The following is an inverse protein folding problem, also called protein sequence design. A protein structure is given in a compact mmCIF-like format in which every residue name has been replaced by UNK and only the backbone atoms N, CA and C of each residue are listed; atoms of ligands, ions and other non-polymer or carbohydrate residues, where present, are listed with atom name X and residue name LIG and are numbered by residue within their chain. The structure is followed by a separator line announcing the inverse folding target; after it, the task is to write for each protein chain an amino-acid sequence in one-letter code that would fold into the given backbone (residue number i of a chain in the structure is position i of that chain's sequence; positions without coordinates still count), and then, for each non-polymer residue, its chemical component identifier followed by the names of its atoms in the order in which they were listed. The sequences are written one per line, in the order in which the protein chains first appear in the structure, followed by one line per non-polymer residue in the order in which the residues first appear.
data_IF_028714854729
#
_entry.id   IF_028714854729
#
_cell.length_a   1.000
_cell.length_b   1.000
_cell.length_c   1.000
_cell.angle_alpha   90.00
_cell.angle_beta   90.00
_cell.angle_gamma   90.00
#
_symmetry.space_group_name_H-M   'P 1'
#
loop_
_entity.id
_entity.type
_entity.pdbx_description
1 polymer ?
#
# COMPACT_ATOMS: atom_id res chain seq x y z
N UNK A 1 -12.00 10.90 -13.83
CA UNK A 1 -12.67 9.89 -13.10
C UNK A 1 -14.18 9.88 -12.97
N UNK A 2 -14.67 8.97 -13.16
CA UNK A 2 -16.08 9.40 -12.93
C UNK A 2 -16.64 8.74 -11.21
N UNK A 3 -17.46 9.51 -11.13
CA UNK A 3 -17.51 9.79 -9.23
C UNK A 3 -18.06 8.16 -8.94
N UNK A 4 -18.48 7.37 -9.49
CA UNK A 4 -18.66 6.29 -8.84
C UNK A 4 -17.32 4.88 -8.57
N UNK A 5 -16.33 5.36 -9.57
CA UNK A 5 -15.13 4.81 -9.43
C UNK A 5 -14.07 5.46 -8.08
N UNK A 6 -14.98 6.52 -7.66
CA UNK A 6 -14.17 7.27 -6.47
C UNK A 6 -14.75 6.47 -5.16
N UNK A 7 -15.72 6.25 -5.21
CA UNK A 7 -16.56 5.37 -4.33
C UNK A 7 -16.22 4.29 -3.90
N UNK A 8 -16.59 3.84 -5.01
CA UNK A 8 -16.12 2.16 -5.01
C UNK A 8 -14.41 1.69 -4.74
N UNK A 9 -13.41 2.42 -4.99
CA UNK A 9 -12.21 2.69 -4.32
C UNK A 9 -12.36 3.19 -2.67
N UNK A 10 -13.12 4.36 -2.35
CA UNK A 10 -13.14 4.51 -0.88
C UNK A 10 -13.47 3.79 -0.44
N UNK A 11 -14.27 2.67 -0.84
CA UNK A 11 -15.34 1.37 -0.14
C UNK A 11 -14.10 0.56 0.07
N UNK A 12 -13.63 -0.08 -1.21
CA UNK A 12 -12.38 -1.25 -1.12
C UNK A 12 -11.11 -0.87 -0.14
N UNK A 13 -11.13 0.83 -0.29
CA UNK A 13 -9.79 1.08 0.65
C UNK A 13 -10.39 1.35 2.44
N UNK A 14 -11.22 1.41 2.69
CA UNK A 14 -12.10 0.96 4.06
C UNK A 14 -12.53 -0.45 4.41
N UNK A 15 -12.93 -1.06 3.47
CA UNK A 15 -13.37 -2.54 3.94
C UNK A 15 -11.92 -2.90 4.32
N UNK A 16 -10.45 -3.10 3.37
CA UNK A 16 -8.82 -3.33 3.38
C UNK A 16 -9.08 -2.96 4.93
N UNK A 17 -8.32 -1.75 4.95
CA UNK A 17 -7.95 -1.35 6.10
C UNK A 17 -8.33 -1.37 7.48
N UNK A 18 -9.99 -1.12 7.21
CA UNK A 18 -10.52 -0.87 8.42
C UNK A 18 -11.01 -3.10 9.24
N UNK A 19 -11.17 -3.47 7.98
CA UNK A 19 -11.63 -5.32 8.18
C UNK A 19 -10.22 -6.46 8.18
N UNK A 20 -9.84 -6.43 6.55
CA UNK A 20 -8.93 -7.42 6.36
C UNK A 20 -7.65 -7.07 7.42
N UNK A 21 -7.20 -5.92 7.36
CA UNK A 21 -5.77 -5.66 8.30
C UNK A 21 -6.12 -6.33 9.38
N UNK A 22 -7.61 -6.74 9.98
CA UNK A 22 -7.17 -7.13 11.77
C UNK A 22 -7.84 -8.41 11.51
N UNK A 23 -7.87 -9.62 10.10
CA UNK A 23 -7.83 -10.65 10.02
C UNK A 23 -6.61 -11.46 10.49
N UNK A 24 -6.47 -12.34 11.56
CA UNK A 24 -5.25 -13.36 11.97
C UNK A 24 -4.85 -14.37 10.53
N UNK A 25 -5.00 -13.86 9.26
CA UNK A 25 -4.81 -14.75 8.50
C UNK A 25 -3.94 -13.77 7.36
N UNK A 26 -2.28 -14.11 7.15
CA UNK A 26 -1.57 -13.20 6.01
C UNK A 26 -2.06 -13.48 5.39
N UNK A 27 -2.68 -15.05 4.57
CA UNK A 27 -2.56 -15.57 3.29
C UNK A 27 -4.26 -14.35 2.53
N UNK A 28 -5.36 -14.25 3.67
CA UNK A 28 -6.25 -13.26 3.00
C UNK A 28 -6.47 -11.94 3.16
N UNK A 29 -5.16 -11.08 3.97
CA UNK A 29 -4.41 -10.13 4.04
C UNK A 29 -3.94 -10.23 2.40
N UNK A 30 -2.80 -11.24 2.28
CA UNK A 30 -2.32 -11.07 0.66
C UNK A 30 -2.93 -11.10 -0.09
N UNK A 31 -3.99 -11.92 -0.36
CA UNK A 31 -4.86 -12.49 -1.21
C UNK A 31 -6.01 -10.93 -1.59
N UNK A 32 -6.84 -10.45 -0.87
CA UNK A 32 -7.37 -9.25 -0.91
C UNK A 32 -6.51 -8.37 -1.65
N UNK A 33 -5.36 -7.84 -1.18
CA UNK A 33 -4.42 -6.41 -1.86
C UNK A 33 -4.12 -6.95 -3.30
N UNK A 34 -3.55 -8.43 -3.45
CA UNK A 34 -3.82 -8.95 -5.33
C UNK A 34 -5.01 -8.55 -5.90
N UNK A 35 -6.50 -9.07 -5.13
CA UNK A 35 -7.60 -8.64 -6.06
C UNK A 35 -8.33 -7.36 -6.35
N UNK A 36 -7.04 -6.60 -4.97
CA UNK A 36 -7.64 -5.40 -5.40
C UNK A 36 -6.80 -4.41 -6.10
N UNK A 37 -5.38 -5.16 -7.12
CA UNK A 37 -4.86 -4.53 -8.27
C UNK A 37 -3.36 -4.43 -7.45
N UNK A 38 -3.09 -4.88 -6.78
CA UNK A 38 -1.66 -4.80 -5.87
C UNK A 38 -0.80 -5.72 -6.51
N UNK A 39 0.63 -5.77 -6.84
CA UNK A 39 1.49 -6.75 -7.33
C UNK A 39 2.31 -7.32 -5.96
N UNK A 40 2.00 -8.72 -5.54
CA UNK A 40 2.83 -8.82 -4.49
C UNK A 40 3.49 -10.61 -4.64
N UNK A 41 4.68 -10.62 -4.45
CA UNK A 41 5.51 -11.78 -4.41
C UNK A 41 5.04 -12.89 -3.57
N UNK A 42 5.59 -14.07 -4.71
CA UNK A 42 5.73 -15.24 -3.66
C UNK A 42 6.30 -15.15 -2.09
N UNK A 43 5.67 -15.95 -1.04
CA UNK A 43 6.37 -15.88 0.33
C UNK A 43 6.47 -14.65 0.77
N UNK A 44 5.65 -13.49 0.03
CA UNK A 44 5.87 -11.85 0.94
C UNK A 44 4.63 -12.22 1.61
N UNK A 45 4.58 -11.79 3.20
CA UNK A 45 3.60 -11.70 4.35
C UNK A 45 3.91 -10.34 4.58
N UNK A 46 2.70 -9.70 4.77
CA UNK A 46 2.24 -8.89 5.42
C UNK A 46 1.28 -8.97 6.66
N UNK A 47 2.00 -7.92 7.86
CA UNK A 47 1.13 -8.10 8.89
C UNK A 47 -0.08 -7.09 9.11
N UNK A 48 -0.78 -7.72 10.12
CA UNK A 48 -1.95 -6.89 10.75
C UNK A 48 -1.29 -5.45 10.73
N UNK A 49 -3.10 -4.87 11.30
CA UNK A 49 -3.07 -3.47 11.79
C UNK A 49 -2.10 -2.16 11.13
N UNK A 50 -1.98 -2.49 9.73
CA UNK A 50 -0.67 -2.00 8.24
C UNK A 50 -2.04 -1.25 8.18
N UNK A 51 -1.59 0.27 7.44
CA UNK A 51 -2.53 1.18 6.48
C UNK A 51 -1.84 0.92 5.17
N UNK A 52 -2.92 0.65 3.86
CA UNK A 52 -2.60 0.52 2.79
C UNK A 52 -3.31 1.71 1.69
N UNK A 53 -2.86 2.55 1.13
CA UNK A 53 -3.37 3.47 0.62
C UNK A 53 -2.79 3.77 -1.22
N UNK A 54 -3.36 3.72 -2.06
CA UNK A 54 -3.59 3.40 -3.48
C UNK A 54 -2.95 1.97 -4.23
N UNK A 55 -3.74 0.83 -3.28
CA UNK A 55 -3.19 -0.98 -3.86
C UNK A 55 -2.98 -0.74 -4.94
N UNK A 56 -2.88 -0.16 -6.03
CA UNK A 56 -3.14 -0.30 -7.24
C UNK A 56 -2.10 0.00 -8.40
N UNK A 57 -1.27 0.73 -7.21
CA UNK A 57 0.23 1.49 -7.61
C UNK A 57 1.49 0.44 -6.06
N UNK A 58 0.61 -0.16 -5.93
CA UNK A 58 1.91 -0.83 -5.02
C UNK A 58 2.13 -2.18 -5.25
N UNK A 59 3.76 -2.36 -5.36
CA UNK A 59 4.64 -3.92 -5.62
C UNK A 59 5.57 -3.75 -4.80
N UNK A 60 4.79 -5.47 -4.56
CA UNK A 60 6.29 -6.10 -3.31
C UNK A 60 7.02 -6.94 -4.14
N UNK A 61 8.28 -7.37 -3.66
CA UNK A 61 9.16 -7.98 -4.69
C UNK A 61 8.48 -9.96 -3.80
N UNK A 62 9.47 -10.70 -3.81
CA UNK A 62 9.45 -12.08 -3.75
C UNK A 62 9.93 -12.17 -2.20
N UNK A 63 9.60 -12.91 -1.24
CA UNK A 63 10.46 -13.45 0.07
C UNK A 63 10.46 -11.65 1.25
N UNK A 64 9.29 -11.16 0.98
CA UNK A 64 9.57 -9.83 1.72
C UNK A 64 8.74 -9.53 2.78
N UNK A 65 8.78 -9.39 4.17
CA UNK A 65 7.91 -8.78 5.21
C UNK A 65 7.90 -7.53 5.44
N UNK A 66 6.87 -7.32 5.50
CA UNK A 66 6.40 -5.73 6.15
C UNK A 66 5.70 -6.31 7.33
N UNK A 67 6.08 -5.78 8.26
CA UNK A 67 5.70 -6.09 9.59
C UNK A 67 4.45 -5.20 10.42
N UNK A 68 4.16 -5.46 11.21
CA UNK A 68 2.90 -4.89 11.90
C UNK A 68 2.67 -3.40 11.79
N UNK A 69 1.38 -3.02 11.52
CA UNK A 69 1.73 -1.46 11.37
C UNK A 69 2.04 -0.77 10.77
N UNK A 70 2.59 -1.43 9.97
CA UNK A 70 3.40 -0.54 8.47
C UNK A 70 2.41 0.48 8.03
N UNK A 71 2.96 1.41 6.91
CA UNK A 71 2.15 2.43 6.16
C UNK A 71 2.45 2.84 5.26
N UNK A 72 2.07 2.07 4.08
CA UNK A 72 2.39 1.86 2.48
C UNK A 72 1.27 3.19 1.80
N UNK A 73 1.70 4.25 1.32
CA UNK A 73 0.53 5.40 0.81
C UNK A 73 1.28 5.59 -0.97
N UNK A 74 0.92 4.43 -1.54
CA UNK A 74 1.63 4.73 -3.12
C UNK A 74 0.85 5.23 -4.01
N UNK A 75 0.16 6.43 -3.54
CA UNK A 75 -0.01 7.79 -4.79
C UNK A 75 1.00 8.19 -6.04
N UNK A 76 2.11 8.50 -5.59
CA UNK A 76 3.39 8.14 -7.06
C UNK A 76 3.33 6.88 -6.90
N UNK A 77 3.63 5.72 -5.96
CA UNK A 77 3.76 4.56 -6.38
C UNK A 77 5.01 4.09 -5.46
N UNK A 78 4.69 2.80 -5.19
CA UNK A 78 5.85 2.32 -4.35
C UNK A 78 5.98 0.48 -4.83
N UNK A 79 7.42 0.90 -4.88
CA UNK A 79 8.19 -0.80 -5.29
C UNK A 79 9.07 -1.19 -4.33
N UNK A 80 8.87 -2.29 -3.71
CA UNK A 80 9.41 -2.88 -2.80
C UNK A 80 10.26 -4.40 -3.33
N UNK A 81 11.58 -4.50 -3.24
CA UNK A 81 12.48 -5.62 -3.93
C UNK A 81 11.70 -6.70 -3.78
N UNK A 82 12.84 -8.02 -3.52
CA UNK A 82 13.10 -9.30 -3.22
C UNK A 82 13.64 -9.46 -1.66
N UNK A 83 13.24 -10.14 -0.77
CA UNK A 83 13.92 -10.35 0.63
C UNK A 83 14.04 -9.21 1.23
N UNK A 84 13.61 -8.00 1.14
CA UNK A 84 13.21 -7.01 2.13
C UNK A 84 12.35 -6.95 3.49
N UNK A 85 13.05 -6.50 4.45
CA UNK A 85 12.18 -6.29 5.38
C UNK A 85 11.87 -4.48 6.21
N UNK A 86 10.94 -4.53 6.21
CA UNK A 86 10.28 -3.38 6.85
C UNK A 86 9.59 -3.68 8.04
N UNK A 87 10.10 -3.05 8.59
CA UNK A 87 10.31 -3.22 10.52
C UNK A 87 9.00 -2.87 11.11
N UNK A 88 8.82 -2.64 12.14
CA UNK A 88 7.40 -2.16 12.72
C UNK A 88 7.08 -0.80 12.85
N UNK A 89 6.04 -0.69 12.46
CA UNK A 89 5.43 0.70 12.14
C UNK A 89 6.03 1.88 11.03
N UNK A 90 6.84 1.37 9.98
CA UNK A 90 7.57 1.88 9.17
C UNK A 90 6.83 2.52 8.25
N UNK A 91 6.70 4.22 7.86
CA UNK A 91 5.82 4.50 7.39
C UNK A 91 6.91 5.07 5.87
N UNK A 92 5.86 4.18 4.40
CA UNK A 92 6.33 4.95 3.49
C UNK A 92 5.19 5.49 2.48
N UNK A 93 5.36 6.51 2.24
CA UNK A 93 4.20 7.56 1.57
C UNK A 93 5.12 7.94 0.66
N UNK A 94 4.26 7.82 -0.69
CA UNK A 94 4.86 8.28 -2.13
C UNK A 94 3.85 9.48 -2.46
N UNK A 95 3.09 10.05 -1.67
CA UNK A 95 2.25 11.13 -2.07
C UNK A 95 2.80 13.01 -1.21
N UNK A 96 2.95 13.81 -2.00
CA UNK A 96 3.12 14.89 -1.58
C UNK A 96 2.36 16.19 -2.30
N UNK A 97 2.32 17.18 -1.78
CA UNK A 97 2.20 18.43 -2.39
C UNK A 97 3.10 19.44 -2.54
N UNK A 98 3.35 20.29 -3.78
CA UNK A 98 3.91 21.40 -4.16
C UNK A 98 3.85 22.35 -2.98
N UNK A 99 4.04 22.37 -2.05
CA UNK A 99 4.68 23.61 -0.91
C UNK A 99 4.67 24.74 -1.50
N UNK A 100 4.73 25.36 -3.02
CA UNK A 100 4.82 26.69 -3.29
C UNK A 100 3.73 26.84 -4.02
N UNK A 101 2.91 25.68 -4.43
CA UNK A 101 1.59 25.62 -5.09
C UNK A 101 0.32 26.67 -4.63
N UNK A 102 -0.24 27.51 -4.98
CA UNK A 102 -1.14 28.44 -3.99
C UNK A 102 -2.91 27.68 -4.24
N UNK A 103 -2.93 26.62 -5.26
CA UNK A 103 -3.92 25.65 -5.17
C UNK A 103 -3.55 24.28 -4.80
N UNK A 104 -2.92 23.80 -3.90
CA UNK A 104 -2.68 22.81 -3.13
C UNK A 104 -1.85 21.76 -4.04
N UNK A 105 -1.54 21.86 -5.43
CA UNK A 105 -1.55 20.61 -6.28
C UNK A 105 -0.62 19.29 -5.91
N UNK A 106 -0.99 18.40 -6.06
CA UNK A 106 -0.23 17.23 -5.86
C UNK A 106 1.10 17.00 -6.46
N UNK A 107 2.19 16.68 -5.65
CA UNK A 107 3.37 16.29 -6.25
C UNK A 107 3.77 15.03 -5.60
N UNK A 108 3.36 14.12 -6.60
CA UNK A 108 3.23 12.36 -6.33
C UNK A 108 4.86 11.88 -6.87
N UNK A 109 5.73 11.23 -5.99
CA UNK A 109 7.14 10.82 -6.76
C UNK A 109 6.81 9.23 -5.93
N UNK A 110 7.81 8.83 -7.20
CA UNK A 110 7.52 7.27 -6.71
C UNK A 110 9.00 7.02 -5.80
N UNK A 111 8.51 6.02 -4.67
CA UNK A 111 9.63 5.55 -4.18
C UNK A 111 9.96 4.02 -4.64
N UNK A 112 11.38 3.43 -4.48
CA UNK A 112 11.77 2.25 -4.74
C UNK A 112 12.57 1.68 -4.01
N UNK A 113 12.32 0.50 -3.17
CA UNK A 113 13.57 0.38 -2.37
C UNK A 113 13.68 -1.16 -3.38
N UNK A 114 15.24 -1.16 -3.27
CA UNK A 114 16.12 -2.25 -3.82
C UNK A 114 16.00 -4.19 -3.34
N UNK A 115 16.27 -4.87 -3.93
CA UNK A 115 16.51 -6.33 -2.65
C UNK A 115 17.75 -5.58 -1.98
#
# INVERSE_FOLDING_TARGET
MNHLKIILMSLIGYFYNNIVTYIPSHIIRKYCLIMFGGKIGHHTRIDMCGYIGRVTKLNIGNYTHINRGCILQAFGGITIGNSVSISHRCNIISGGHDVNSPTFEGDHQPIVIGD
#
